data_IF_224151358869
#
_entry.id   IF_224151358869
#
_cell.length_a   1.000
_cell.length_b   1.000
_cell.length_c   1.000
_cell.angle_alpha   90.00
_cell.angle_beta   90.00
_cell.angle_gamma   90.00
#
_symmetry.space_group_name_H-M   'P 1'
#
loop_
_entity.id
_entity.type
_entity.pdbx_description
1 polymer ?
#
# COMPACT_ATOMS: atom_id res chain seq x y z
N UNK A 1 25.90 -1.17 23.52
CA UNK A 1 24.65 -1.05 22.82
C UNK A 1 23.79 -1.93 22.43
N UNK A 2 24.31 -2.73 21.84
CA UNK A 2 23.69 -3.95 21.10
C UNK A 2 23.30 -4.88 22.28
N UNK A 3 24.14 -5.63 22.96
CA UNK A 3 23.43 -6.40 24.17
C UNK A 3 22.66 -6.11 25.26
N UNK A 4 22.56 -4.73 25.37
CA UNK A 4 21.16 -4.32 25.92
C UNK A 4 19.76 -4.57 25.42
N UNK A 5 20.07 -3.65 23.83
CA UNK A 5 18.43 -4.18 22.55
C UNK A 5 18.06 -5.86 22.88
N UNK A 6 19.06 -6.08 22.42
CA UNK A 6 19.24 -7.99 22.43
C UNK A 6 18.53 -8.36 23.91
N UNK A 7 18.57 -8.11 24.86
CA UNK A 7 18.58 -8.13 25.97
C UNK A 7 16.63 -7.52 26.51
N UNK A 8 16.50 -6.36 26.44
CA UNK A 8 14.93 -5.95 26.46
C UNK A 8 13.92 -6.56 25.06
N UNK A 9 14.68 -7.21 23.83
CA UNK A 9 13.65 -7.62 23.08
C UNK A 9 13.47 -9.03 23.15
N UNK A 10 14.39 -9.88 23.83
CA UNK A 10 14.42 -10.78 24.38
C UNK A 10 12.95 -11.45 26.03
N UNK A 11 13.19 -10.00 26.42
CA UNK A 11 12.04 -9.80 27.48
C UNK A 11 11.07 -9.45 27.56
N UNK A 12 10.76 -8.67 26.41
CA UNK A 12 9.59 -8.26 26.19
C UNK A 12 8.53 -9.39 25.00
N UNK A 13 9.67 -9.80 24.37
CA UNK A 13 8.81 -11.39 23.50
C UNK A 13 8.27 -12.22 24.82
N UNK A 14 9.43 -12.11 25.60
CA UNK A 14 8.68 -13.38 26.82
C UNK A 14 7.71 -12.67 27.70
N UNK A 15 7.28 -11.52 27.97
CA UNK A 15 6.72 -10.80 28.57
C UNK A 15 4.79 -10.37 27.75
N UNK A 16 5.30 -9.73 26.74
CA UNK A 16 4.06 -9.16 26.08
C UNK A 16 4.20 -9.61 24.42
N UNK A 17 4.36 -10.89 23.58
CA UNK A 17 3.87 -11.70 22.62
C UNK A 17 3.42 -10.94 21.88
N UNK A 18 2.12 -10.31 22.19
CA UNK A 18 1.28 -9.96 21.26
C UNK A 18 1.75 -8.57 20.88
N UNK A 19 2.25 -7.81 21.56
CA UNK A 19 2.49 -5.88 21.57
C UNK A 19 4.29 -6.20 20.94
N UNK A 20 4.70 -7.10 20.81
CA UNK A 20 5.72 -7.30 19.81
C UNK A 20 5.66 -7.85 18.14
N UNK A 21 4.51 -8.69 18.45
CA UNK A 21 3.86 -8.96 16.84
C UNK A 21 3.40 -7.88 16.55
N UNK A 22 2.38 -7.31 17.47
CA UNK A 22 1.55 -6.08 16.65
C UNK A 22 2.83 -4.59 16.45
N UNK A 23 3.72 -4.30 16.80
CA UNK A 23 4.56 -3.25 16.50
C UNK A 23 5.18 -3.93 15.14
N UNK A 24 5.74 -5.16 15.33
CA UNK A 24 6.37 -5.97 14.31
C UNK A 24 5.92 -5.66 12.52
N UNK A 25 4.73 -6.27 12.94
CA UNK A 25 3.61 -6.37 11.51
C UNK A 25 3.38 -5.46 11.17
N UNK A 26 2.90 -4.31 12.22
CA UNK A 26 2.75 -2.62 11.60
C UNK A 26 3.41 -2.01 11.33
N UNK A 27 5.21 -2.05 11.40
CA UNK A 27 6.14 -2.16 10.96
C UNK A 27 6.43 -2.06 9.70
N UNK A 28 6.64 -3.11 9.37
CA UNK A 28 6.60 -4.41 8.13
C UNK A 28 5.64 -3.75 7.29
N UNK A 29 4.48 -3.48 7.32
CA UNK A 29 2.95 -3.31 6.73
C UNK A 29 3.54 -1.92 6.08
N UNK A 30 4.34 -0.88 7.25
CA UNK A 30 4.73 0.69 6.32
C UNK A 30 6.22 0.20 5.56
N UNK A 31 6.67 -0.16 6.05
CA UNK A 31 8.61 -0.20 5.46
C UNK A 31 8.34 -0.91 4.31
N UNK A 32 7.37 -1.81 3.95
CA UNK A 32 7.62 -3.22 3.22
C UNK A 32 6.63 -2.64 1.44
N UNK A 33 5.88 -1.93 1.48
CA UNK A 33 5.41 -1.25 0.35
C UNK A 33 6.51 -0.32 -0.39
N UNK A 34 7.00 0.59 0.46
CA UNK A 34 8.12 1.62 -0.41
C UNK A 34 9.48 1.02 -0.54
N UNK A 35 10.11 -0.50 -0.46
CA UNK A 35 11.13 -1.22 -0.43
C UNK A 35 10.48 -2.18 -1.67
N UNK A 36 9.04 -2.83 -1.49
CA UNK A 36 8.75 -3.72 -2.80
C UNK A 36 8.62 -3.36 -3.84
N UNK A 37 9.57 -3.92 -5.15
CA UNK A 37 9.45 -3.74 -6.14
C UNK A 37 8.02 -3.91 -7.05
N UNK A 38 7.03 -4.62 -6.27
CA UNK A 38 5.79 -5.37 -6.72
C UNK A 38 4.85 -4.22 -6.62
N UNK A 39 4.91 -2.84 -5.62
CA UNK A 39 3.67 -1.88 -5.02
C UNK A 39 3.30 -1.42 -6.63
N UNK A 40 4.00 -0.95 -7.45
CA UNK A 40 3.97 -0.40 -8.75
C UNK A 40 2.87 -1.14 -9.52
N UNK A 41 2.29 -2.65 -9.75
CA UNK A 41 1.74 -3.28 -9.88
C UNK A 41 0.81 -3.33 -9.83
N UNK A 42 0.31 -3.03 -8.46
CA UNK A 42 -1.20 -2.82 -7.70
C UNK A 42 -1.49 -1.75 -8.32
N UNK A 43 -0.97 -0.73 -8.35
CA UNK A 43 -1.45 0.29 -8.91
C UNK A 43 -1.88 0.17 -10.58
N UNK A 44 -1.08 0.01 -11.38
CA UNK A 44 -1.53 -0.56 -12.93
C UNK A 44 -2.26 -1.19 -12.95
N UNK A 45 -3.03 -2.50 -12.13
CA UNK A 45 -3.88 -3.41 -11.87
C UNK A 45 -5.09 -2.49 -11.67
N UNK A 46 -5.51 -1.78 -11.03
CA UNK A 46 -6.09 -1.09 -10.72
C UNK A 46 -6.55 0.33 -11.81
N UNK A 47 -5.83 0.82 -12.53
CA UNK A 47 -5.48 1.23 -13.35
C UNK A 47 -6.83 1.04 -14.77
N UNK A 48 -5.70 -0.16 -15.06
CA UNK A 48 -6.46 -0.82 -15.73
C UNK A 48 -7.86 -1.55 -15.81
N UNK A 49 -8.25 -1.87 -14.50
CA UNK A 49 -9.67 -2.37 -14.36
C UNK A 49 -10.61 -1.46 -14.33
N UNK A 50 -11.23 -1.59 -15.34
CA UNK A 50 -12.57 -0.52 -15.88
C UNK A 50 -13.80 -0.48 -15.56
N UNK A 51 -14.01 0.68 -14.49
CA UNK A 51 -15.23 0.53 -13.44
C UNK A 51 -15.87 1.22 -14.15
N UNK A 52 -16.26 2.44 -15.22
CA UNK A 52 -16.61 2.89 -15.99
C UNK A 52 -17.10 2.47 -17.25
N UNK A 53 -18.31 2.77 -18.03
CA UNK A 53 -18.44 2.06 -19.31
C UNK A 53 -17.75 2.82 -20.34
N UNK A 54 -16.89 1.81 -20.92
CA UNK A 54 -15.60 2.58 -22.12
C UNK A 54 -16.64 2.74 -23.10
N UNK A 55 -17.90 2.88 -23.57
CA UNK A 55 -18.63 3.66 -24.61
C UNK A 55 -18.89 4.97 -24.42
N UNK A 56 -19.79 5.50 -23.27
CA UNK A 56 -19.65 6.46 -22.86
C UNK A 56 -18.78 7.65 -23.03
N UNK A 57 -17.07 7.22 -21.82
CA UNK A 57 -16.37 7.80 -21.66
C UNK A 57 -15.63 8.48 -23.34
N UNK A 58 -15.37 7.04 -23.98
CA UNK A 58 -15.09 7.24 -25.31
C UNK A 58 -16.10 8.47 -25.95
N UNK A 59 -17.10 8.69 -25.94
CA UNK A 59 -18.24 9.57 -26.57
C UNK A 59 -18.49 10.99 -26.64
N UNK A 60 -17.77 10.80 -24.71
CA UNK A 60 -17.89 12.13 -24.21
C UNK A 60 -16.60 12.96 -24.27
N UNK A 61 -15.26 12.03 -24.53
CA UNK A 61 -14.02 12.84 -25.05
C UNK A 61 -14.36 13.32 -26.40
N UNK A 62 -14.53 12.12 -27.16
CA UNK A 62 -15.02 12.51 -28.46
C UNK A 62 -15.39 13.67 -28.61
N UNK A 63 -16.76 13.91 -28.11
CA UNK A 63 -17.29 15.10 -28.52
C UNK A 63 -17.11 16.60 -27.55
N UNK A 64 -15.96 16.17 -27.02
CA UNK A 64 -15.24 17.76 -26.41
C UNK A 64 -15.94 18.23 -25.46
N UNK A 65 -16.16 17.84 -24.36
CA UNK A 65 -17.35 17.72 -23.72
C UNK A 65 -16.57 18.29 -22.34
N UNK A 66 -15.10 18.65 -22.13
CA UNK A 66 -14.23 18.95 -21.16
C UNK A 66 -14.75 18.23 -19.65
N UNK A 67 -14.80 17.39 -19.71
CA UNK A 67 -15.30 16.29 -18.63
C UNK A 67 -13.89 15.99 -18.39
N UNK A 68 -13.89 16.06 -16.84
CA UNK A 68 -11.96 15.65 -16.52
C UNK A 68 -11.56 14.54 -16.56
N UNK A 69 -10.86 14.13 -17.40
CA UNK A 69 -10.20 12.38 -17.70
C UNK A 69 -9.78 12.39 -15.70
N UNK A 70 -10.92 11.98 -14.63
CA UNK A 70 -10.39 12.12 -13.53
C UNK A 70 -9.55 11.02 -12.59
N UNK A 71 -8.33 11.79 -12.90
CA UNK A 71 -7.13 11.18 -12.75
C UNK A 71 -5.78 12.34 -13.03
N UNK A 72 -6.00 13.51 -12.83
CA UNK A 72 -4.61 14.49 -12.08
C UNK A 72 -4.94 15.29 -10.91
#
# INVERSE_FOLDING_TARGET
MAGRLTAFLKDVWAKEPVLVASFTIAGLAVILPTISPFTKYATMINQATPYNYPGELRRAAQKGWGLPVLGE
#
